data_IF_902514127310
#
_entry.id   IF_902514127310
#
_cell.length_a   1.000
_cell.length_b   1.000
_cell.length_c   1.000
_cell.angle_alpha   90.00
_cell.angle_beta   90.00
_cell.angle_gamma   90.00
#
_symmetry.space_group_name_H-M   'P 1'
#
loop_
_entity.id
_entity.type
_entity.pdbx_description
1 polymer ?
#
# COMPACT_ATOMS: atom_id res chain seq x y z
N UNK A 1 -7.97 -1.79 -0.17
CA UNK A 1 -7.54 -0.47 -0.63
C UNK A 1 -8.43 0.93 0.87
N UNK A 2 -9.48 0.66 0.69
CA UNK A 2 -10.56 1.99 1.49
C UNK A 2 -10.34 1.63 2.54
N UNK A 3 -10.70 0.18 3.21
CA UNK A 3 -10.43 0.35 4.62
C UNK A 3 -8.91 0.28 4.89
N UNK A 4 -8.01 -0.03 3.92
CA UNK A 4 -6.45 -0.22 4.80
C UNK A 4 -5.67 1.20 4.74
N UNK A 5 -6.52 1.85 4.45
CA UNK A 5 -6.20 3.50 4.27
C UNK A 5 -6.69 4.17 4.98
N UNK A 6 -7.73 3.81 5.65
CA UNK A 6 -8.71 4.38 7.07
C UNK A 6 -8.36 3.51 8.13
N UNK A 7 -7.76 2.46 8.26
CA UNK A 7 -7.13 1.44 9.47
C UNK A 7 -5.70 2.47 10.04
N UNK A 8 -5.22 2.94 8.77
CA UNK A 8 -3.49 3.45 8.98
C UNK A 8 -3.63 5.05 9.40
N UNK A 9 -4.63 5.63 8.26
CA UNK A 9 -4.99 6.83 9.15
C UNK A 9 -5.07 6.72 10.65
N UNK A 10 -6.57 5.93 11.45
CA UNK A 10 -6.91 5.55 13.19
C UNK A 10 -5.60 5.12 13.85
N UNK A 11 -5.00 4.08 13.43
CA UNK A 11 -3.37 4.30 14.13
C UNK A 11 -2.40 5.19 14.08
N UNK A 12 -2.11 6.10 12.93
CA UNK A 12 -1.44 6.90 12.96
C UNK A 12 -2.00 8.06 14.14
N UNK A 13 -2.60 8.27 14.07
CA UNK A 13 -3.64 9.08 14.88
C UNK A 13 -3.38 8.89 16.44
N UNK A 14 -3.73 8.11 16.96
CA UNK A 14 -2.88 7.11 18.10
C UNK A 14 -1.33 7.27 18.10
N UNK A 15 -0.80 6.64 17.46
CA UNK A 15 0.12 6.69 17.61
C UNK A 15 1.31 7.55 17.08
N UNK A 16 1.26 8.53 16.89
CA UNK A 16 1.39 9.71 16.68
C UNK A 16 1.74 10.22 18.07
N UNK A 17 0.59 10.64 18.34
CA UNK A 17 0.11 11.53 19.47
C UNK A 17 0.77 10.62 21.12
N UNK A 18 0.77 9.60 21.12
CA UNK A 18 0.90 9.03 21.93
C UNK A 18 3.20 8.93 22.18
N UNK A 19 3.22 8.68 21.51
CA UNK A 19 4.81 9.16 21.23
C UNK A 19 5.07 10.11 21.04
N UNK A 20 4.46 11.29 20.87
CA UNK A 20 4.59 12.68 21.08
C UNK A 20 4.76 13.08 22.22
N UNK A 21 3.60 12.59 23.31
CA UNK A 21 3.48 12.52 24.56
C UNK A 21 4.04 11.97 25.44
N UNK A 22 4.62 10.89 25.10
CA UNK A 22 6.08 9.87 25.58
C UNK A 22 7.40 10.83 25.77
N UNK A 23 7.60 11.25 24.20
CA UNK A 23 8.95 12.55 24.08
C UNK A 23 9.00 13.66 24.93
N UNK A 24 7.48 13.92 25.14
CA UNK A 24 7.21 15.13 25.85
C UNK A 24 7.28 15.20 27.27
N UNK A 25 7.15 13.90 27.23
CA UNK A 25 7.59 13.70 29.45
C UNK A 25 8.45 12.91 29.48
N UNK A 26 9.87 12.61 28.41
CA UNK A 26 10.79 12.26 28.66
C UNK A 26 12.11 13.43 28.53
N UNK A 27 11.48 14.19 27.36
CA UNK A 27 12.87 14.84 26.72
C UNK A 27 12.58 16.61 27.02
N UNK A 28 10.54 16.82 27.62
CA UNK A 28 11.00 18.33 27.60
C UNK A 28 10.34 18.84 26.43
N UNK A 29 10.54 18.31 25.23
CA UNK A 29 9.89 18.77 24.18
C UNK A 29 8.69 18.89 23.75
N UNK A 30 8.32 20.20 23.60
CA UNK A 30 6.84 20.44 22.92
C UNK A 30 6.56 20.03 21.78
N UNK A 31 6.22 18.79 21.08
CA UNK A 31 6.36 18.73 19.76
C UNK A 31 4.71 19.27 19.70
N UNK A 32 4.61 20.59 18.43
CA UNK A 32 3.68 21.84 18.10
C UNK A 32 2.31 20.72 17.73
N UNK A 33 1.17 20.93 18.18
CA UNK A 33 0.04 20.49 17.12
C UNK A 33 0.29 20.12 15.62
N UNK A 34 0.88 21.55 15.11
CA UNK A 34 1.00 21.28 13.62
C UNK A 34 2.06 20.38 12.99
N UNK A 35 3.20 20.11 13.59
CA UNK A 35 4.07 19.28 13.35
C UNK A 35 3.44 17.98 13.81
N UNK A 36 2.79 17.70 14.51
CA UNK A 36 2.04 15.98 14.63
C UNK A 36 1.01 16.22 13.57
N UNK A 37 0.04 16.72 13.17
CA UNK A 37 -0.75 16.48 11.50
C UNK A 37 0.24 16.54 10.50
N UNK A 38 1.09 17.37 10.13
CA UNK A 38 1.93 16.87 9.64
C UNK A 38 2.74 15.56 8.99
N UNK A 39 3.09 15.21 10.67
CA UNK A 39 3.78 13.74 10.60
C UNK A 39 2.39 12.67 10.31
N UNK A 40 1.36 12.46 10.59
CA UNK A 40 0.11 11.89 10.77
C UNK A 40 0.15 11.58 9.01
N UNK A 41 -0.42 13.15 8.42
CA UNK A 41 -0.03 12.38 6.80
C UNK A 41 0.56 12.33 6.16
N UNK A 42 1.83 12.68 6.92
CA UNK A 42 3.05 12.00 5.94
C UNK A 42 2.91 10.23 5.85
N UNK A 43 2.84 9.89 7.23
CA UNK A 43 2.64 8.25 7.60
C UNK A 43 2.10 8.13 6.43
N UNK A 44 0.02 8.46 6.62
CA UNK A 44 -0.70 7.88 5.74
C UNK A 44 -0.95 8.08 4.49
N UNK A 45 0.24 9.22 3.96
CA UNK A 45 0.18 9.28 2.42
C UNK A 45 1.51 8.16 2.35
N UNK A 46 2.33 8.10 2.91
CA UNK A 46 3.20 6.90 2.49
C UNK A 46 2.80 5.56 2.50
N UNK A 47 1.99 5.21 3.08
CA UNK A 47 1.31 3.88 3.35
C UNK A 47 0.03 3.31 2.40
N UNK A 48 -0.50 4.86 2.14
CA UNK A 48 -1.46 4.61 0.96
C UNK A 48 -0.12 4.24 -0.42
N UNK A 49 0.64 4.87 -0.85
CA UNK A 49 1.26 4.85 -1.80
C UNK A 49 2.05 3.32 -1.50
N UNK A 50 2.44 2.77 -0.66
CA UNK A 50 3.16 1.40 -0.45
C UNK A 50 1.90 0.34 -0.96
N UNK A 51 0.94 0.78 -0.29
CA UNK A 51 -0.54 -0.43 -0.10
C UNK A 51 -0.98 -0.60 -1.44
N UNK A 52 -1.04 1.01 -2.42
CA UNK A 52 -1.31 0.67 -3.78
C UNK A 52 -0.11 -0.17 -4.80
N UNK A 53 1.31 0.26 -4.50
CA UNK A 53 2.29 -0.56 -5.21
C UNK A 53 2.05 -1.91 -5.23
N UNK A 54 1.53 -2.71 -3.86
CA UNK A 54 1.71 -3.72 -3.20
C UNK A 54 0.48 -4.53 -4.00
N UNK A 55 -0.79 -3.67 -4.19
CA UNK A 55 -1.86 -3.94 -4.74
C UNK A 55 -1.88 -4.19 -6.61
N UNK A 56 -1.10 -2.80 -7.07
CA UNK A 56 -0.62 -3.31 -8.41
C UNK A 56 0.00 -4.78 -8.79
N UNK A 57 1.31 -4.91 -7.94
CA UNK A 57 1.78 -5.99 -7.72
C UNK A 57 1.07 -7.42 -7.81
N UNK A 58 0.04 -7.51 -6.79
CA UNK A 58 -1.04 -8.69 -6.89
C UNK A 58 -1.94 -8.89 -8.06
N UNK A 59 -2.44 -7.57 -8.74
CA UNK A 59 -3.32 -7.93 -9.67
C UNK A 59 -1.99 -8.14 -10.78
N UNK A 60 -0.92 -7.41 -11.38
CA UNK A 60 -0.15 -8.48 -12.17
C UNK A 60 0.49 -9.59 -12.49
N UNK A 61 0.21 -10.21 -10.75
CA UNK A 61 0.24 -11.79 -10.38
C UNK A 61 -0.77 -12.48 -10.62
N UNK A 62 -2.10 -12.15 -11.03
CA UNK A 62 -3.28 -12.68 -11.12
C UNK A 62 -3.73 -12.61 -12.95
N UNK A 63 -3.31 -11.79 -13.86
CA UNK A 63 -3.01 -11.53 -14.96
C UNK A 63 -2.51 -12.66 -15.48
N UNK A 64 -3.66 -13.06 -16.30
CA UNK A 64 -2.86 -14.43 -17.59
C UNK A 64 -2.68 -13.60 -18.77
N UNK A 65 -1.26 -14.06 -19.22
CA UNK A 65 -0.45 -13.29 -20.39
C UNK A 65 -1.45 -13.26 -21.35
N UNK A 66 -1.59 -12.43 -21.91
CA UNK A 66 -2.15 -11.86 -23.60
C UNK A 66 -2.37 -12.38 -24.82
N UNK A 67 -1.13 -12.69 -24.69
CA UNK A 67 -0.15 -13.79 -25.74
C UNK A 67 -0.95 -15.43 -25.81
N UNK A 68 -1.87 -15.74 -24.60
CA UNK A 68 -2.05 -17.23 -24.39
C UNK A 68 -1.07 -18.30 -23.60
N UNK A 69 -1.13 -18.90 -23.02
CA UNK A 69 -0.28 -20.37 -22.60
C UNK A 69 0.18 -20.90 -24.32
N UNK A 70 1.48 -21.28 -24.11
CA UNK A 70 2.11 -21.87 -25.47
C UNK A 70 1.23 -23.07 -26.00
N UNK A 71 0.37 -23.49 -25.11
CA UNK A 71 -0.53 -24.50 -25.28
C UNK A 71 -1.71 -24.16 -26.72
N UNK A 72 -2.09 -23.04 -26.20
CA UNK A 72 -3.11 -22.29 -27.40
C UNK A 72 -2.52 -21.50 -28.33
N UNK A 73 -0.89 -21.27 -28.47
CA UNK A 73 -0.77 -20.73 -29.78
C UNK A 73 -0.09 -21.88 -31.07
N UNK A 74 0.14 -23.72 -30.42
CA UNK A 74 0.54 -24.48 -31.01
C UNK A 74 -0.61 -25.05 -31.29
N UNK A 75 -1.68 -24.89 -30.56
CA UNK A 75 -2.95 -25.95 -31.13
C UNK A 75 -3.66 -24.78 -32.60
N UNK A 76 -3.50 -24.12 -33.02
CA UNK A 76 -3.82 -24.00 -34.60
C UNK A 76 -3.18 -24.35 -35.21
N UNK A 77 -1.93 -24.83 -35.30
CA UNK A 77 -1.08 -25.35 -36.31
C UNK A 77 -1.29 -26.91 -36.80
N UNK A 78 -2.03 -27.71 -35.49
CA UNK A 78 -2.34 -28.93 -35.33
C UNK A 78 -3.10 -29.36 -36.35
N UNK A 79 -4.54 -28.63 -36.62
CA UNK A 79 -5.91 -28.58 -37.50
C UNK A 79 -5.60 -28.40 -38.91
N UNK A 80 -4.49 -28.11 -39.29
CA UNK A 80 -4.16 -28.18 -40.80
C UNK A 80 -3.35 -29.48 -41.38
N UNK A 81 -2.88 -30.47 -40.39
CA UNK A 81 -2.14 -31.31 -40.99
C UNK A 81 -3.11 -32.64 -40.26
N UNK A 82 -4.40 -32.87 -40.44
CA UNK A 82 -4.81 -33.98 -40.99
C UNK A 82 -5.98 -33.96 -42.21
#
# INVERSE_FOLDING_TARGET
MRNAVWISFGIALVFVNLIAEIGEYFTGIHIHMLLRIALILGVTMGAFVLSGAIALVHKMDEEVPLSGRVRDTLSADKKKSK
#
